data_IF_826800258070
#
_entry.id   IF_826800258070
#
_cell.length_a   1.000
_cell.length_b   1.000
_cell.length_c   1.000
_cell.angle_alpha   90.00
_cell.angle_beta   90.00
_cell.angle_gamma   90.00
#
_symmetry.space_group_name_H-M   'P 1'
#
loop_
_entity.id
_entity.type
_entity.pdbx_description
1 polymer ?
#
# COMPACT_ATOMS: atom_id res chain seq x y z
N UNK A 1 -15.45 12.93 -7.11
CA UNK A 1 -15.77 11.87 -8.11
C UNK A 1 -15.75 10.80 -7.03
N UNK A 2 -14.40 10.71 -6.04
CA UNK A 2 -14.88 9.46 -5.04
C UNK A 2 -15.69 8.71 -4.09
N UNK A 3 -15.50 10.24 -3.75
CA UNK A 3 -16.68 10.42 -2.53
C UNK A 3 -18.35 10.10 -2.97
N UNK A 4 -18.63 10.82 -3.92
CA UNK A 4 -20.29 10.39 -5.09
C UNK A 4 -19.96 9.22 -5.36
N UNK A 5 -19.23 8.07 -5.49
CA UNK A 5 -19.20 6.38 -5.76
C UNK A 5 -19.48 6.18 -4.17
N UNK A 6 -19.02 6.67 -3.19
CA UNK A 6 -19.29 5.88 -1.84
C UNK A 6 -19.96 5.91 -1.26
N UNK A 7 -20.86 7.42 -1.95
CA UNK A 7 -22.30 7.65 -1.53
C UNK A 7 -23.01 7.32 -1.66
N UNK A 8 -23.24 6.50 -3.39
CA UNK A 8 -24.14 5.74 -4.25
C UNK A 8 -23.80 4.10 -3.29
N UNK A 9 -22.28 3.98 -3.33
CA UNK A 9 -22.76 2.33 -2.70
C UNK A 9 -22.95 2.41 -1.38
N UNK A 10 -23.40 3.50 -0.49
CA UNK A 10 -23.52 3.27 0.81
C UNK A 10 -25.20 3.25 0.78
N UNK A 11 -26.20 4.61 0.25
CA UNK A 11 -27.03 4.42 -0.50
C UNK A 11 -27.93 2.96 -1.07
N UNK A 12 -26.93 2.49 -1.63
CA UNK A 12 -27.37 0.84 -1.97
C UNK A 12 -27.51 0.03 -0.84
N UNK A 13 -26.61 0.11 0.25
CA UNK A 13 -26.35 -1.16 1.40
C UNK A 13 -27.42 -0.21 2.27
N UNK A 14 -27.82 0.41 2.79
CA UNK A 14 -28.52 1.05 3.65
C UNK A 14 -30.00 1.20 3.69
N UNK A 15 -30.15 1.64 2.01
CA UNK A 15 -31.56 1.71 1.25
C UNK A 15 -31.67 3.02 1.72
N UNK A 16 -31.14 3.49 2.08
CA UNK A 16 -31.65 5.14 1.98
C UNK A 16 -31.30 6.01 1.21
N UNK A 17 -32.03 7.43 1.07
CA UNK A 17 -31.90 8.01 -0.30
C UNK A 17 -30.65 8.76 -0.61
N UNK A 18 -30.15 9.32 -1.80
CA UNK A 18 -28.85 9.57 -2.38
C UNK A 18 -29.24 11.14 -1.74
N UNK A 19 -30.19 11.48 -1.42
CA UNK A 19 -30.29 13.05 -1.45
C UNK A 19 -30.44 13.17 0.08
N UNK A 20 -30.52 12.21 1.26
CA UNK A 20 -29.91 12.04 2.34
C UNK A 20 -28.81 11.82 2.46
N UNK A 21 -28.00 11.02 1.84
CA UNK A 21 -26.67 10.88 2.33
C UNK A 21 -25.86 12.21 1.98
N UNK A 22 -26.20 12.52 0.83
CA UNK A 22 -25.70 13.79 0.58
C UNK A 22 -25.96 14.61 1.50
N UNK A 23 -26.85 15.42 1.89
CA UNK A 23 -27.25 16.41 2.70
C UNK A 23 -26.46 16.34 4.24
N UNK A 24 -26.33 14.80 4.90
CA UNK A 24 -25.19 14.33 5.53
C UNK A 24 -24.09 14.61 5.65
N UNK A 25 -23.55 14.23 4.40
CA UNK A 25 -21.89 14.62 3.72
C UNK A 25 -21.56 16.04 3.83
N UNK A 26 -22.72 16.82 2.95
CA UNK A 26 -22.21 18.29 3.36
C UNK A 26 -22.07 18.94 4.52
N UNK A 27 -22.91 18.51 5.71
CA UNK A 27 -22.97 19.00 7.10
C UNK A 27 -21.91 18.31 7.83
N UNK A 28 -21.30 17.45 7.45
CA UNK A 28 -20.12 17.04 8.02
C UNK A 28 -18.73 17.99 8.77
N UNK A 29 -18.33 17.79 9.99
CA UNK A 29 -17.35 19.37 10.13
C UNK A 29 -16.04 18.83 9.06
N UNK A 30 -15.21 19.96 8.65
CA UNK A 30 -13.86 19.58 7.67
C UNK A 30 -12.93 18.47 8.23
N UNK A 31 -13.23 18.60 9.63
CA UNK A 31 -11.74 17.96 10.19
C UNK A 31 -12.17 16.64 10.24
N UNK A 32 -13.53 16.46 10.24
CA UNK A 32 -13.62 14.87 10.47
C UNK A 32 -13.86 14.29 8.82
N UNK A 33 -14.56 15.07 7.99
CA UNK A 33 -14.67 14.73 6.29
C UNK A 33 -13.34 14.56 6.08
N UNK A 34 -11.69 15.30 6.68
CA UNK A 34 -10.31 14.67 6.18
C UNK A 34 -9.99 13.90 6.80
N UNK A 35 -10.87 13.35 8.25
CA UNK A 35 -9.67 12.28 9.04
C UNK A 35 -10.06 11.26 8.60
N UNK A 36 -11.37 10.98 8.01
CA UNK A 36 -12.80 9.75 7.26
C UNK A 36 -11.69 9.87 5.75
N UNK A 37 -11.64 10.74 5.49
CA UNK A 37 -10.92 10.68 4.05
C UNK A 37 -9.37 10.02 3.36
N UNK A 38 -8.33 10.67 4.54
CA UNK A 38 -7.24 9.86 5.26
C UNK A 38 -7.11 8.43 5.35
N UNK A 39 -8.58 7.88 6.05
CA UNK A 39 -9.31 6.38 6.87
C UNK A 39 -9.01 5.66 5.83
N UNK A 40 -9.98 6.38 4.19
CA UNK A 40 -10.61 5.48 3.29
C UNK A 40 -9.47 5.29 2.40
N UNK A 41 -8.93 6.57 2.35
CA UNK A 41 -6.93 6.36 1.29
C UNK A 41 -6.84 5.12 1.35
N UNK A 42 -6.01 5.29 3.06
CA UNK A 42 -5.64 4.21 3.88
C UNK A 42 -5.32 2.52 3.35
N UNK A 43 -7.13 2.56 3.66
CA UNK A 43 -7.89 1.26 3.35
C UNK A 43 -8.05 0.78 2.07
N UNK A 44 -8.36 1.53 1.35
CA UNK A 44 -8.24 1.49 -0.04
C UNK A 44 -6.60 0.76 -0.52
N UNK A 45 -5.86 1.53 -0.34
CA UNK A 45 -4.39 1.64 -0.61
C UNK A 45 -3.61 0.20 -0.25
N UNK A 46 -4.41 -0.18 1.04
CA UNK A 46 -4.25 -1.28 2.04
C UNK A 46 -4.80 -2.68 0.91
N UNK A 47 -6.27 -2.96 0.81
CA UNK A 47 -6.71 -3.49 0.17
C UNK A 47 -6.41 -3.56 -1.47
N UNK A 48 -5.98 -2.66 -2.40
CA UNK A 48 -4.92 -2.99 -3.35
C UNK A 48 -3.68 -3.53 -2.91
N UNK A 49 -3.08 -2.99 -2.33
CA UNK A 49 -1.47 -3.61 -2.20
C UNK A 49 -1.55 -5.35 -1.30
N UNK A 50 -2.47 -5.39 -1.07
CA UNK A 50 -3.51 -6.68 -0.30
C UNK A 50 -3.41 -7.58 -1.40
N UNK A 51 -4.58 -7.23 -2.22
CA UNK A 51 -5.10 -7.97 -2.82
C UNK A 51 -3.59 -8.65 -3.99
N UNK A 52 -2.77 -7.42 -4.35
CA UNK A 52 -2.10 -7.59 -5.58
C UNK A 52 -0.53 -8.01 -5.43
N UNK A 53 -0.60 -8.20 -4.20
CA UNK A 53 1.16 -8.97 -3.46
C UNK A 53 1.52 -7.95 -3.46
N UNK A 54 1.23 -6.66 -3.13
CA UNK A 54 2.82 -5.73 -3.11
C UNK A 54 2.38 -4.48 -4.33
N UNK A 55 1.68 -4.98 -4.82
CA UNK A 55 1.42 -4.17 -6.65
C UNK A 55 0.49 -2.82 -7.03
N UNK A 56 0.15 -1.95 -6.73
CA UNK A 56 -0.62 -0.74 -7.19
C UNK A 56 -0.81 -0.85 -8.80
N UNK A 57 -1.71 -0.37 -9.14
CA UNK A 57 -1.90 -0.63 -11.14
C UNK A 57 -0.89 0.35 -11.58
N UNK A 58 -0.04 1.46 -10.68
CA UNK A 58 1.23 2.06 -11.44
C UNK A 58 2.53 1.42 -11.13
N UNK A 59 2.81 -0.10 -10.04
CA UNK A 59 3.48 -0.49 -9.68
C UNK A 59 3.41 -1.83 -10.60
N UNK A 60 2.32 -2.20 -11.29
CA UNK A 60 2.61 -3.01 -12.29
C UNK A 60 3.29 -2.37 -13.81
N UNK A 61 2.58 -1.04 -14.06
CA UNK A 61 2.76 -0.50 -14.74
C UNK A 61 4.64 -0.28 -15.24
N UNK A 62 5.01 0.48 -13.85
CA UNK A 62 6.98 0.59 -14.01
C UNK A 62 7.40 -0.48 -13.63
N UNK A 63 6.62 -1.88 -13.54
CA UNK A 63 7.55 -3.34 -13.15
C UNK A 63 8.35 -3.37 -11.88
N UNK A 64 7.39 -3.01 -11.04
CA UNK A 64 7.79 -2.64 -10.01
C UNK A 64 7.20 -3.47 -8.32
N UNK A 65 8.06 -3.89 -7.25
CA UNK A 65 7.02 -4.51 -6.35
C UNK A 65 7.42 -3.83 -5.07
N UNK A 66 6.76 -4.01 -3.90
CA UNK A 66 6.83 -3.86 -2.54
C UNK A 66 7.38 -5.34 -1.80
N UNK A 67 8.98 -5.07 -1.30
CA UNK A 67 9.14 -6.59 -0.80
C UNK A 67 9.66 -5.86 0.73
N UNK A 68 9.33 -6.85 1.60
CA UNK A 68 10.43 -6.45 3.20
C UNK A 68 11.72 -6.35 2.94
N UNK A 69 12.39 -5.23 3.79
CA UNK A 69 13.59 -4.78 3.88
C UNK A 69 14.73 -6.39 4.12
N UNK A 70 14.37 -7.44 4.98
CA UNK A 70 14.79 -8.32 5.57
C UNK A 70 14.70 -9.70 4.74
N UNK A 71 14.17 -9.17 2.85
CA UNK A 71 13.65 -10.43 1.97
C UNK A 71 13.24 -11.29 2.18
N UNK A 72 12.55 -11.40 3.37
CA UNK A 72 11.20 -12.54 3.98
C UNK A 72 9.49 -12.01 3.29
N UNK A 73 8.92 -13.03 3.22
CA UNK A 73 7.64 -12.66 2.30
C UNK A 73 7.26 -11.58 3.15
N UNK A 74 6.17 -10.65 2.14
CA UNK A 74 5.08 -9.77 2.40
C UNK A 74 4.17 -10.17 3.89
N UNK A 75 4.15 -9.59 4.44
CA UNK A 75 2.78 -10.06 5.53
C UNK A 75 1.76 -8.82 4.98
N UNK A 76 0.65 -9.28 5.82
CA UNK A 76 -0.73 -8.33 5.43
C UNK A 76 -0.22 -6.65 6.85
N UNK A 77 0.02 -7.69 7.90
CA UNK A 77 0.36 -6.65 8.71
C UNK A 77 1.26 -5.53 7.92
N UNK A 78 2.48 -5.89 7.36
CA UNK A 78 3.40 -4.89 6.74
C UNK A 78 2.68 -4.06 6.03
N UNK A 79 2.06 -4.62 5.21
CA UNK A 79 1.13 -3.46 4.09
C UNK A 79 -0.20 -2.65 4.84
N UNK A 80 -0.85 -3.39 5.58
CA UNK A 80 -1.48 -2.25 6.77
C UNK A 80 -0.80 -1.08 7.21
N UNK A 81 0.54 -1.28 8.20
CA UNK A 81 1.74 -0.35 9.10
C UNK A 81 1.81 0.43 7.50
N UNK A 82 2.11 0.03 6.43
CA UNK A 82 2.63 0.76 5.45
C UNK A 82 1.79 1.82 4.50
N UNK A 83 0.42 1.35 4.50
CA UNK A 83 -0.76 2.02 4.26
C UNK A 83 -1.21 3.26 4.83
N UNK A 84 -1.40 2.90 6.61
CA UNK A 84 -2.02 3.55 7.70
C UNK A 84 -0.48 4.55 7.84
N UNK A 85 0.71 4.64 7.54
CA UNK A 85 2.04 5.19 7.27
C UNK A 85 1.87 6.27 6.96
N UNK A 86 0.94 6.22 5.84
CA UNK A 86 1.07 7.41 4.70
C UNK A 86 0.02 8.58 4.91
N UNK A 87 -0.58 7.91 6.17
CA UNK A 87 -1.41 9.31 6.43
C UNK A 87 -0.80 10.36 6.95
N UNK A 88 0.44 9.81 7.19
CA UNK A 88 1.10 10.80 7.80
C UNK A 88 1.65 12.28 7.06
N UNK A 89 1.13 14.14 7.12
CA UNK A 89 1.72 14.77 6.80
C UNK A 89 2.81 14.81 6.18
N UNK A 90 2.76 15.28 4.53
CA UNK A 90 4.42 15.52 4.02
C UNK A 90 5.00 14.31 3.88
N UNK A 91 4.41 12.70 4.16
CA UNK A 91 5.22 11.62 3.88
C UNK A 91 5.74 11.48 1.95
N UNK A 92 5.49 12.40 1.44
CA UNK A 92 6.27 12.51 0.03
C UNK A 92 7.30 13.16 0.07
N UNK A 93 7.39 14.31 0.80
CA UNK A 93 8.69 15.01 1.27
C UNK A 93 10.01 14.16 2.38
N UNK A 94 9.34 13.07 2.39
CA UNK A 94 10.26 12.54 3.37
C UNK A 94 11.61 11.57 1.83
N UNK A 95 10.76 11.35 1.02
CA UNK A 95 11.96 10.94 -0.13
C UNK A 95 13.02 11.75 -0.49
N UNK A 96 12.81 12.97 0.08
CA UNK A 96 14.26 13.96 -0.44
C UNK A 96 15.49 13.30 0.86
N UNK A 97 14.77 12.47 1.82
CA UNK A 97 15.78 11.90 2.11
C UNK A 97 16.46 10.41 1.77
N UNK A 98 16.97 9.02 2.12
CA UNK A 98 17.34 8.17 2.04
C UNK A 98 16.36 7.29 1.57
N UNK A 99 14.96 7.21 2.26
CA UNK A 99 13.68 6.36 2.14
C UNK A 99 12.41 7.61 2.55
N UNK A 100 11.49 6.52 1.71
CA UNK A 100 10.05 7.39 2.45
C UNK A 100 9.80 6.81 3.30
N UNK A 101 8.90 7.37 4.71
CA UNK A 101 8.66 7.11 5.93
C UNK A 101 8.34 5.90 6.00
N UNK A 102 6.43 5.80 5.30
CA UNK A 102 6.40 4.73 5.39
C UNK A 102 6.56 3.40 5.03
N UNK A 103 8.45 3.28 4.26
CA UNK A 103 8.94 2.20 3.36
C UNK A 103 10.23 2.22 4.94
N UNK A 104 10.47 3.20 5.89
CA UNK A 104 11.38 2.66 6.84
C UNK A 104 10.15 2.10 7.74
N UNK A 105 8.86 2.87 8.09
CA UNK A 105 7.91 2.10 9.40
C UNK A 105 7.82 0.93 9.06
N UNK A 106 7.37 0.70 7.93
CA UNK A 106 7.21 -1.21 7.58
C UNK A 106 7.76 -1.49 7.74
N UNK A 107 9.48 -1.27 7.58
CA UNK A 107 10.55 -2.25 6.93
C UNK A 107 10.30 -2.76 5.51
N UNK A 108 9.65 -2.30 4.77
CA UNK A 108 9.20 -2.06 3.50
C UNK A 108 10.17 -1.75 2.83
N UNK A 109 10.62 -1.99 0.67
CA UNK A 109 10.97 -0.89 0.18
C UNK A 109 10.25 -1.75 -1.11
N UNK A 110 10.55 -0.74 -2.02
CA UNK A 110 10.48 -1.07 -3.50
C UNK A 110 11.47 -1.08 -4.72
N UNK A 111 10.95 -2.49 -5.06
CA UNK A 111 12.51 -2.60 -5.83
C UNK A 111 11.69 -3.11 -7.41
N UNK A 112 12.98 -2.53 -7.98
CA UNK A 112 12.35 -3.40 -10.07
C UNK A 112 12.26 -5.28 -9.61
N UNK A 113 10.96 -5.44 -10.24
CA UNK A 113 10.35 -6.97 -10.09
C UNK A 113 12.10 -7.82 -10.70
N UNK A 114 11.94 -7.41 -12.25
CA UNK A 114 13.23 -8.48 -12.90
C UNK A 114 14.29 -8.26 -12.03
N UNK A 115 15.19 -7.15 -11.57
CA UNK A 115 16.43 -7.05 -11.30
C UNK A 115 15.99 -8.10 -9.69
N UNK A 116 15.13 -8.12 -8.81
CA UNK A 116 15.27 -8.57 -7.56
C UNK A 116 14.79 -10.47 -7.64
N UNK A 117 14.26 -10.48 -9.01
CA UNK A 117 13.88 -12.23 -9.14
C UNK A 117 15.37 -12.32 -10.05
N UNK A 118 16.45 -11.91 -10.62
CA UNK A 118 17.52 -12.20 -10.67
C UNK A 118 18.24 -12.09 -9.95
N UNK A 119 18.48 -11.41 -8.89
CA UNK A 119 19.84 -11.53 -7.49
C UNK A 119 18.98 -12.54 -7.11
N UNK A 120 17.71 -12.94 -6.55
CA UNK A 120 17.10 -14.37 -6.09
C UNK A 120 17.43 -15.54 -6.52
N UNK A 121 17.52 -15.49 -7.92
CA UNK A 121 18.32 -17.07 -8.32
C UNK A 121 19.84 -17.01 -8.66
N UNK A 122 20.02 -15.67 -8.26
CA UNK A 122 22.15 -16.22 -8.09
C UNK A 122 22.05 -16.38 -7.22
N UNK A 123 21.79 -15.43 -5.74
CA UNK A 123 22.04 -16.33 -4.75
C UNK A 123 21.64 -17.53 -4.22
N UNK A 124 20.22 -18.34 -4.91
CA UNK A 124 19.67 -19.53 -4.47
C UNK A 124 20.99 -20.24 -5.30
N UNK A 125 21.56 -20.28 -6.56
CA UNK A 125 22.47 -20.88 -7.76
C UNK A 125 24.39 -20.68 -6.67
N UNK A 126 24.67 -19.89 -6.09
CA UNK A 126 25.67 -19.35 -5.15
C UNK A 126 25.63 -20.40 -3.69
N UNK A 127 24.22 -20.43 -3.23
CA UNK A 127 24.20 -20.90 -2.09
C UNK A 127 24.38 -22.73 -2.41
N UNK A 128 23.82 -22.97 -3.58
CA UNK A 128 23.76 -24.74 -3.96
C UNK A 128 25.14 -25.09 -4.74
N UNK A 129 26.11 -24.41 -5.28
CA UNK A 129 27.17 -24.87 -5.47
C UNK A 129 27.87 -25.22 -3.87
N UNK A 130 28.30 -24.18 -2.55
CA UNK A 130 28.78 -24.33 -1.38
C UNK A 130 27.90 -25.39 -1.19
N UNK A 131 27.16 -26.18 -1.10
CA UNK A 131 26.60 -27.29 -0.23
C UNK A 131 27.11 -28.23 -0.96
N UNK A 132 27.92 -28.14 -2.29
CA UNK A 132 28.28 -29.21 -2.86
C UNK A 132 29.82 -29.37 -3.19
N UNK A 133 30.30 -28.34 -2.63
CA UNK A 133 32.26 -28.45 -2.53
C UNK A 133 31.92 -28.97 -1.15
N UNK A 134 31.13 -28.86 -0.16
CA UNK A 134 31.35 -29.10 1.42
C UNK A 134 31.20 -30.79 1.72
N UNK A 135 30.37 -31.64 1.07
CA UNK A 135 29.72 -32.65 0.75
C UNK A 135 31.12 -33.45 0.61
#
# INVERSE_FOLDING_TARGET
MLFGILAVVYSFITGSEIDEVTYQMENINGLVDRVLTMIVYAVLMFLTEWGTNGRSVGKYITGTKVVKADDSPLTAMDLLKRSFSRIVPFDALSFLGKNGWHDSWSDTRVVKLKDFEKAKSLDTDINAIGMKESG
#
